data_IF_996619668366
#
_entry.id   IF_996619668366
#
_cell.length_a   1.000
_cell.length_b   1.000
_cell.length_c   1.000
_cell.angle_alpha   90.00
_cell.angle_beta   90.00
_cell.angle_gamma   90.00
#
_symmetry.space_group_name_H-M   'P 1'
#
loop_
_entity.id
_entity.type
_entity.pdbx_description
1 polymer ?
#
# COMPACT_ATOMS: atom_id res chain seq x y z
N UNK A 1 3.64 -5.62 21.89
CA UNK A 1 3.65 -4.31 21.71
C UNK A 1 5.00 -3.35 22.60
N UNK A 2 4.95 -3.29 23.71
CA UNK A 2 6.13 -2.96 24.56
C UNK A 2 7.34 -3.61 24.48
N UNK A 3 7.63 -4.82 24.07
CA UNK A 3 8.97 -5.32 23.83
C UNK A 3 9.34 -4.72 22.65
N UNK A 4 8.65 -5.28 21.37
CA UNK A 4 8.79 -4.03 20.11
C UNK A 4 9.01 -2.83 20.01
N UNK A 5 8.24 -2.48 20.74
CA UNK A 5 8.42 -0.66 20.98
C UNK A 5 10.13 -0.38 21.50
N UNK A 6 10.26 -1.37 22.43
CA UNK A 6 11.78 -1.29 23.02
C UNK A 6 12.84 -1.67 22.47
N UNK A 7 12.63 -2.82 21.30
CA UNK A 7 13.35 -2.56 20.71
C UNK A 7 13.70 -2.53 19.50
N UNK A 8 12.27 -1.49 19.18
CA UNK A 8 13.05 -0.58 17.79
C UNK A 8 13.68 0.98 18.53
N UNK A 9 12.96 1.42 19.32
CA UNK A 9 14.07 2.64 19.88
C UNK A 9 15.29 2.32 20.18
N UNK A 10 15.98 1.06 20.03
CA UNK A 10 17.25 1.35 20.21
C UNK A 10 17.92 1.95 18.50
N UNK A 11 16.97 1.71 17.38
CA UNK A 11 17.40 2.13 16.46
C UNK A 11 16.35 3.32 16.23
N UNK A 12 15.82 3.53 16.22
CA UNK A 12 14.93 4.88 15.70
C UNK A 12 15.06 5.94 16.84
N UNK A 13 16.26 7.04 16.56
CA UNK A 13 16.77 8.10 17.38
C UNK A 13 16.34 9.53 17.12
N UNK A 14 14.95 9.50 16.92
CA UNK A 14 14.50 11.26 16.69
C UNK A 14 13.10 11.28 15.91
N UNK A 15 12.28 11.88 15.33
CA UNK A 15 10.71 11.38 15.24
C UNK A 15 10.95 10.96 13.86
N UNK A 16 9.97 10.43 13.15
CA UNK A 16 9.89 10.24 11.92
C UNK A 16 8.81 11.07 10.93
N UNK A 17 9.56 11.36 9.63
CA UNK A 17 8.11 12.23 9.27
C UNK A 17 7.25 11.46 8.62
N UNK A 18 7.82 10.46 7.54
CA UNK A 18 6.75 9.76 7.23
C UNK A 18 6.73 8.30 7.35
N UNK A 19 5.90 7.11 7.37
CA UNK A 19 6.34 5.45 7.28
C UNK A 19 5.69 5.12 5.93
N UNK A 20 6.13 4.40 5.50
CA UNK A 20 6.08 3.84 4.36
C UNK A 20 5.66 2.61 4.37
N UNK A 21 4.51 2.09 3.43
CA UNK A 21 4.31 0.59 3.30
C UNK A 21 4.65 0.12 1.88
N UNK A 22 5.47 -0.94 1.47
CA UNK A 22 5.47 -1.46 0.07
C UNK A 22 5.01 -2.43 -0.28
N UNK A 23 4.32 -2.58 -1.44
CA UNK A 23 3.33 -3.82 -1.77
C UNK A 23 4.29 -4.55 -2.41
N UNK A 24 3.92 -5.51 -3.08
CA UNK A 24 4.30 -6.90 -4.32
C UNK A 24 4.92 -6.01 -5.16
N UNK A 25 6.55 -5.96 -5.37
CA UNK A 25 7.32 -5.40 -6.65
C UNK A 25 7.73 -4.24 -6.53
N UNK A 26 7.16 -3.37 -5.43
CA UNK A 26 8.10 -2.10 -4.75
C UNK A 26 9.15 -1.91 -4.74
N UNK A 27 9.96 -2.96 -4.07
CA UNK A 27 10.90 -3.16 -3.36
C UNK A 27 12.15 -2.23 -3.80
N UNK A 28 12.11 -1.85 -5.24
CA UNK A 28 13.16 -0.60 -5.56
C UNK A 28 12.99 0.28 -4.99
N UNK A 29 11.97 0.78 -4.21
CA UNK A 29 11.88 2.57 -3.83
C UNK A 29 13.07 2.11 -2.67
N UNK A 30 13.34 1.35 -2.02
CA UNK A 30 14.49 0.88 -0.81
C UNK A 30 15.77 1.47 -1.27
N UNK A 31 16.02 1.77 -2.25
CA UNK A 31 17.40 1.72 -2.80
C UNK A 31 17.36 3.28 -2.59
N UNK A 32 15.92 3.92 -2.52
CA UNK A 32 16.41 5.85 -2.36
C UNK A 32 16.80 5.80 -1.07
N UNK A 33 16.50 5.03 -0.13
CA UNK A 33 16.62 5.17 1.14
C UNK A 33 18.21 5.69 1.73
N UNK A 34 18.81 6.16 2.52
CA UNK A 34 20.12 6.65 2.62
C UNK A 34 19.91 6.28 4.17
N UNK A 35 21.45 6.02 4.47
CA UNK A 35 21.87 5.84 6.20
C UNK A 35 20.89 4.79 6.66
N UNK A 36 20.51 3.71 5.85
CA UNK A 36 19.62 2.60 5.85
C UNK A 36 20.09 1.58 6.95
N UNK A 37 19.45 1.36 8.00
CA UNK A 37 19.25 -0.09 8.78
C UNK A 37 17.90 -0.74 8.51
N UNK A 38 18.22 -1.91 8.21
CA UNK A 38 17.81 -2.87 7.98
C UNK A 38 17.22 -3.79 9.27
N UNK A 39 16.27 -4.18 9.32
CA UNK A 39 15.66 -5.09 10.72
C UNK A 39 14.88 -6.38 10.23
N UNK A 40 15.40 -7.66 9.95
CA UNK A 40 14.30 -8.64 9.57
C UNK A 40 12.83 -8.62 10.71
N UNK A 41 11.71 -8.57 10.48
CA UNK A 41 10.89 -8.65 10.56
C UNK A 41 10.69 -10.07 11.94
N UNK A 42 11.33 -11.25 11.84
CA UNK A 42 11.65 -12.22 12.72
C UNK A 42 12.54 -12.37 13.72
N UNK A 43 13.04 -10.80 13.68
CA UNK A 43 14.31 -10.38 14.64
C UNK A 43 13.77 -9.34 15.53
N UNK A 44 12.13 -9.23 15.70
CA UNK A 44 11.82 -7.80 16.02
C UNK A 44 10.90 -8.65 16.98
N UNK A 45 10.86 -8.69 18.24
CA UNK A 45 9.84 -8.91 19.09
C UNK A 45 8.34 -8.74 19.11
N UNK A 46 7.57 -9.63 18.70
CA UNK A 46 6.56 -9.65 18.69
C UNK A 46 5.78 -9.03 17.34
N UNK A 47 6.70 -9.43 16.33
CA UNK A 47 6.09 -8.98 14.90
C UNK A 47 5.42 -10.22 14.26
N UNK A 48 4.54 -10.27 12.92
CA UNK A 48 4.29 -11.23 12.48
C UNK A 48 5.45 -11.59 11.48
N UNK A 49 4.92 -12.78 11.01
CA UNK A 49 6.03 -13.47 9.70
C UNK A 49 5.31 -13.60 8.12
N UNK A 50 5.73 -12.44 7.31
CA UNK A 50 5.16 -12.62 6.29
C UNK A 50 5.80 -14.04 5.33
N UNK A 51 5.27 -14.80 4.52
CA UNK A 51 5.52 -15.79 3.85
C UNK A 51 5.13 -15.71 2.11
N UNK A 52 4.26 -14.22 2.16
CA UNK A 52 3.78 -13.67 0.68
C UNK A 52 5.12 -13.11 -0.53
N UNK A 53 5.54 -14.36 -1.65
CA UNK A 53 6.19 -13.95 -2.19
C UNK A 53 6.29 -12.51 -2.62
N UNK A 54 7.40 -11.82 -2.81
CA UNK A 54 7.40 -10.77 -3.18
C UNK A 54 7.76 -9.38 -1.89
N UNK A 55 7.21 -10.04 -0.95
CA UNK A 55 7.39 -9.94 0.69
C UNK A 55 8.57 -9.85 1.17
N UNK A 56 9.74 -8.93 1.52
CA UNK A 56 10.92 -9.33 2.22
C UNK A 56 11.09 -9.34 3.87
N UNK A 57 9.66 -9.31 4.61
CA UNK A 57 9.94 -8.73 5.98
C UNK A 57 10.82 -8.22 6.55
N UNK A 58 10.73 -7.02 6.04
CA UNK A 58 12.21 -6.35 6.48
C UNK A 58 11.44 -4.66 7.27
N UNK A 59 11.89 -4.38 7.99
CA UNK A 59 11.66 -2.96 8.87
C UNK A 59 12.68 -2.34 8.32
N UNK A 60 12.67 -0.99 7.06
CA UNK A 60 14.39 -0.11 6.72
C UNK A 60 14.03 1.20 7.74
N UNK A 61 14.96 1.85 8.29
CA UNK A 61 14.69 2.98 8.91
C UNK A 61 15.84 3.76 8.16
N UNK A 62 15.88 5.08 7.63
CA UNK A 62 16.81 5.90 6.89
C UNK A 62 16.36 7.24 6.88
N UNK A 63 16.75 8.22 5.89
CA UNK A 63 16.10 9.06 5.35
C UNK A 63 16.12 8.88 3.79
N UNK A 64 15.48 9.92 3.60
CA UNK A 64 15.43 10.65 1.79
C UNK A 64 15.30 12.14 1.67
N UNK A 65 16.96 12.51 1.82
CA UNK A 65 16.77 14.06 1.19
C UNK A 65 16.57 14.66 2.78
N UNK A 66 17.00 14.16 4.08
CA UNK A 66 17.07 14.62 5.39
C UNK A 66 15.64 14.80 6.16
N UNK A 67 14.90 14.11 5.03
CA UNK A 67 13.67 13.14 5.51
C UNK A 67 13.51 11.98 6.49
N UNK A 68 13.41 12.19 7.59
CA UNK A 68 13.60 10.66 8.74
C UNK A 68 12.21 9.54 8.03
N UNK A 69 12.27 8.33 7.52
CA UNK A 69 11.52 7.61 7.10
C UNK A 69 11.50 6.11 7.81
N UNK A 70 10.13 5.50 8.10
CA UNK A 70 10.70 4.37 8.18
C UNK A 70 9.84 3.79 7.11
N UNK A 71 9.98 2.73 6.17
CA UNK A 71 10.07 1.88 5.29
C UNK A 71 9.51 0.39 5.63
N UNK A 72 8.31 -0.36 5.72
CA UNK A 72 7.80 -1.87 5.82
C UNK A 72 8.04 -2.49 4.45
N UNK A 73 9.10 -3.42 4.10
CA UNK A 73 9.24 -3.91 3.09
C UNK A 73 8.63 -5.17 3.22
N UNK A 74 6.69 -5.11 2.94
CA UNK A 74 6.29 -6.56 3.20
C UNK A 74 5.06 -5.94 4.02
N UNK A 75 4.28 -6.77 3.98
CA UNK A 75 2.93 -6.29 4.83
C UNK A 75 2.31 -8.07 5.13
N UNK A 76 0.99 -7.80 5.91
CA UNK A 76 0.58 -8.97 6.12
C UNK A 76 -0.89 -8.99 5.53
N UNK A 77 -1.23 -9.97 5.29
CA UNK A 77 -2.35 -9.94 4.88
C UNK A 77 -3.81 -10.89 4.96
N UNK A 78 -5.11 -10.72 4.52
CA UNK A 78 -6.31 -11.73 5.41
C UNK A 78 -5.86 -13.43 5.42
N UNK A 79 -5.64 -13.45 4.28
CA UNK A 79 -5.36 -14.81 3.55
C UNK A 79 -4.18 -15.65 4.34
N UNK A 80 -3.02 -14.73 4.91
CA UNK A 80 -2.46 -15.64 5.47
C UNK A 80 -3.10 -15.93 7.04
N UNK A 81 -4.20 -15.67 7.13
CA UNK A 81 -4.87 -16.16 8.46
C UNK A 81 -5.04 -15.33 9.92
N UNK A 82 -4.66 -14.09 9.51
CA UNK A 82 -4.12 -12.84 10.14
C UNK A 82 -5.36 -11.97 10.30
N UNK A 83 -6.04 -11.62 11.41
CA UNK A 83 -7.50 -10.79 11.91
C UNK A 83 -7.12 -9.94 11.24
N UNK A 84 -7.82 -8.15 10.95
CA UNK A 84 -7.76 -7.20 10.82
C UNK A 84 -7.07 -6.69 11.99
N UNK A 85 -7.12 -6.56 12.95
CA UNK A 85 -6.65 -6.17 14.24
C UNK A 85 -4.76 -6.40 14.38
N UNK A 86 -4.58 -8.01 13.56
CA UNK A 86 -2.68 -8.48 13.72
C UNK A 86 -2.38 -7.64 12.44
N UNK A 87 -3.24 -8.00 11.26
CA UNK A 87 -2.50 -6.70 10.03
C UNK A 87 -2.54 -5.35 10.33
N UNK A 88 -3.26 -4.79 11.18
CA UNK A 88 -3.10 -3.03 11.71
C UNK A 88 -2.08 -3.18 13.01
N UNK A 89 -1.37 -4.20 13.20
CA UNK A 89 -0.12 -3.82 13.93
C UNK A 89 0.47 -3.38 13.70
N UNK A 90 1.15 -3.22 12.69
CA UNK A 90 2.24 -2.63 11.54
C UNK A 90 2.01 -1.27 11.67
N UNK A 91 0.74 -0.53 11.62
CA UNK A 91 0.35 0.67 11.73
C UNK A 91 0.23 1.17 13.32
N UNK A 92 -0.18 0.27 14.09
CA UNK A 92 0.07 0.45 15.69
C UNK A 92 1.30 0.83 16.02
N UNK A 93 2.40 0.28 15.42
CA UNK A 93 3.44 0.50 15.85
C UNK A 93 4.25 1.74 15.18
N UNK A 94 3.72 1.59 13.80
CA UNK A 94 4.91 2.98 13.32
C UNK A 94 3.90 4.17 13.82
N UNK A 95 2.59 4.48 14.48
CA UNK A 95 1.92 5.61 15.04
C UNK A 95 2.68 6.23 16.23
N UNK A 96 3.44 5.01 17.22
CA UNK A 96 4.54 5.10 18.22
C UNK A 96 5.36 6.03 17.84
N UNK A 97 5.81 5.93 16.67
CA UNK A 97 6.78 7.27 16.69
C UNK A 97 6.50 8.48 15.98
N UNK A 98 4.88 8.84 16.02
CA UNK A 98 4.18 10.37 15.21
C UNK A 98 4.80 10.46 14.06
N UNK A 99 4.48 9.79 13.06
CA UNK A 99 4.83 10.29 12.11
C UNK A 99 4.01 11.05 11.31
N UNK A 100 4.37 12.48 10.44
CA UNK A 100 3.05 12.94 10.31
C UNK A 100 2.49 12.34 8.67
N UNK A 101 2.91 11.52 8.16
CA UNK A 101 1.83 10.91 6.98
C UNK A 101 2.70 9.17 7.22
N UNK A 102 1.50 8.49 6.74
CA UNK A 102 1.23 6.71 6.51
C UNK A 102 1.30 6.63 4.59
N UNK A 103 1.93 6.42 3.54
CA UNK A 103 2.42 6.25 2.58
C UNK A 103 2.08 5.00 2.03
N UNK A 104 1.03 4.02 1.93
CA UNK A 104 0.11 2.92 1.69
C UNK A 104 0.66 2.46 0.23
N UNK A 105 0.86 1.39 -0.13
CA UNK A 105 1.39 1.37 -1.58
C UNK A 105 0.70 -0.29 -1.50
N UNK A 106 0.37 -0.24 -3.21
CA UNK A 106 -0.03 -1.64 -3.24
C UNK A 106 0.50 -1.92 -4.93
N UNK A 107 0.38 -3.18 -5.37
CA UNK A 107 0.28 -3.77 -6.75
C UNK A 107 -1.30 -4.56 -6.77
N UNK A 108 -2.35 -3.86 -7.52
CA UNK A 108 -3.59 -3.54 -7.66
C UNK A 108 -3.91 -4.33 -8.98
N UNK A 109 -4.99 -4.78 -9.62
CA UNK A 109 -5.60 -4.96 -10.79
C UNK A 109 -6.69 -4.03 -11.23
N UNK A 110 -6.54 -3.50 -12.67
CA UNK A 110 -7.51 -2.62 -12.98
C UNK A 110 -8.48 -3.10 -13.31
N UNK A 111 -9.71 -2.09 -12.79
CA UNK A 111 -10.75 -2.37 -13.38
C UNK A 111 -11.37 -1.58 -14.45
N UNK A 112 -10.69 -0.08 -14.89
CA UNK A 112 -10.67 0.62 -16.02
C UNK A 112 -9.93 0.31 -16.96
N UNK A 113 -10.41 0.21 -17.64
CA UNK A 113 -9.97 -0.08 -19.50
C UNK A 113 -9.58 0.89 -20.27
N UNK A 114 -10.18 2.50 -19.69
CA UNK A 114 -9.30 3.31 -20.19
C UNK A 114 -7.98 3.71 -19.02
N UNK A 115 -7.76 3.06 -18.70
CA UNK A 115 -6.27 3.55 -17.99
C UNK A 115 -5.15 2.44 -18.35
N UNK A 116 -3.92 2.86 -18.55
CA UNK A 116 -2.72 2.04 -18.84
C UNK A 116 -2.35 1.27 -17.49
N UNK A 117 -2.14 -0.14 -18.00
CA UNK A 117 -1.29 -1.07 -17.38
C UNK A 117 -0.15 -0.16 -16.60
N UNK A 118 0.07 -0.21 -15.54
CA UNK A 118 1.33 0.80 -14.92
C UNK A 118 1.13 1.87 -14.70
N UNK A 119 0.49 2.12 -15.02
CA UNK A 119 -0.40 3.83 -14.06
C UNK A 119 -0.47 3.70 -12.94
N UNK A 120 -0.17 4.61 -12.20
CA UNK A 120 -0.61 4.70 -10.72
C UNK A 120 -1.98 5.31 -10.62
N UNK A 121 -3.04 5.14 -9.04
CA UNK A 121 -3.83 5.13 -8.89
C UNK A 121 -3.79 5.29 -7.92
N UNK A 122 -4.07 6.47 -6.85
CA UNK A 122 -4.45 7.76 -5.59
C UNK A 122 -6.10 7.32 -5.45
N UNK A 123 -5.87 6.46 -4.33
CA UNK A 123 -7.28 5.93 -3.67
C UNK A 123 -8.52 7.02 -3.09
N UNK A 124 -9.36 7.42 -3.60
CA UNK A 124 -10.29 8.60 -2.69
C UNK A 124 -11.39 8.16 -2.88
N UNK A 125 -11.67 7.06 -2.76
CA UNK A 125 -12.63 5.89 -1.39
C UNK A 125 -12.30 4.34 -1.97
N UNK A 126 -12.98 3.51 -0.70
CA UNK A 126 -12.79 2.31 -0.54
C UNK A 126 -13.57 1.54 -0.68
N UNK A 127 -14.05 0.67 -1.05
CA UNK A 127 -14.90 -0.41 -1.29
C UNK A 127 -14.45 -2.15 -0.31
N UNK A 128 -15.24 -2.26 0.99
CA UNK A 128 -14.82 -3.20 1.28
C UNK A 128 -15.76 -4.62 0.55
N UNK A 129 -15.21 -5.33 0.44
CA UNK A 129 -15.61 -6.15 -0.35
C UNK A 129 -15.53 -7.53 0.47
N UNK A 130 -15.01 -7.47 0.85
CA UNK A 130 -14.60 -8.71 2.12
C UNK A 130 -15.64 -9.60 2.55
N UNK A 131 -16.88 -9.17 2.78
CA UNK A 131 -18.34 -9.56 3.56
C UNK A 131 -18.08 -10.58 4.81
N UNK A 132 -16.46 -9.83 5.58
CA UNK A 132 -16.41 -10.40 6.96
C UNK A 132 -17.00 -9.38 7.96
N UNK A 133 -17.96 -8.16 7.46
CA UNK A 133 -18.94 -7.54 8.87
C UNK A 133 -20.05 -7.02 8.41
N UNK A 134 -20.49 -7.52 6.68
CA UNK A 134 -21.44 -7.25 6.20
C UNK A 134 -22.03 -7.96 4.95
N UNK A 135 -23.15 -8.47 5.23
CA UNK A 135 -23.55 -8.87 3.65
C UNK A 135 -23.90 -8.31 2.12
N UNK A 136 -23.04 -6.99 2.40
CA UNK A 136 -23.10 -5.96 1.62
C UNK A 136 -21.68 -5.37 1.04
N UNK A 137 -21.33 -5.25 0.47
CA UNK A 137 -20.11 -4.21 0.16
C UNK A 137 -20.33 -2.50 0.62
N UNK A 138 -18.90 -2.54 1.43
CA UNK A 138 -19.01 -1.11 2.29
C UNK A 138 -18.52 -0.28 1.72
N UNK A 139 -18.80 1.14 1.53
CA UNK A 139 -18.15 2.15 0.66
C UNK A 139 -17.49 3.14 2.29
N UNK A 140 -16.42 3.18 2.17
CA UNK A 140 -15.62 4.39 3.20
C UNK A 140 -15.13 5.23 2.24
N UNK A 141 -15.65 6.32 2.28
CA UNK A 141 -15.03 7.35 1.87
C UNK A 141 -13.58 7.59 2.24
N UNK A 142 -13.15 8.44 1.37
CA UNK A 142 -11.39 9.20 1.95
C UNK A 142 -11.72 10.31 2.40
N UNK A 143 -11.14 10.79 3.53
CA UNK A 143 -10.94 12.66 3.79
C UNK A 143 -9.93 12.89 2.91
N UNK A 144 -10.25 14.18 2.08
CA UNK A 144 -8.93 14.41 1.56
C UNK A 144 -8.36 15.49 2.47
N UNK A 145 -6.89 15.70 2.10
CA UNK A 145 -5.89 16.09 2.99
C UNK A 145 -5.07 16.75 2.25
N UNK A 146 -4.17 18.02 2.71
CA UNK A 146 -3.23 18.65 2.28
C UNK A 146 -1.93 17.76 1.30
N UNK A 147 -1.96 16.92 1.59
CA UNK A 147 -0.85 15.88 1.69
C UNK A 147 -1.13 15.13 0.13
N UNK A 148 -2.70 14.67 0.49
CA UNK A 148 -3.05 14.25 -1.22
C UNK A 148 -3.39 15.04 -2.25
N UNK A 149 -3.68 16.64 -1.77
CA UNK A 149 -3.38 17.68 -2.74
C UNK A 149 -1.57 17.90 -3.55
N UNK A 150 -0.98 17.92 -2.14
CA UNK A 150 0.37 18.36 -2.80
C UNK A 150 0.69 16.98 -3.72
N UNK A 151 0.68 15.72 -3.24
CA UNK A 151 1.06 14.58 -4.22
C UNK A 151 0.32 14.27 -5.96
N UNK A 152 -0.63 14.96 -5.20
CA UNK A 152 -1.34 15.47 -6.91
C UNK A 152 -0.80 16.66 -7.55
N UNK A 153 -0.35 17.74 -7.62
CA UNK A 153 0.70 18.69 -7.96
C UNK A 153 2.01 18.04 -8.25
N UNK A 154 2.24 17.07 -7.43
CA UNK A 154 3.44 17.09 -7.55
C UNK A 154 3.89 16.10 -9.05
N UNK A 155 2.57 15.08 -9.08
CA UNK A 155 2.39 14.08 -10.21
C UNK A 155 2.14 15.03 -11.13
N UNK A 156 1.63 15.85 -11.73
CA UNK A 156 1.35 17.11 -12.31
C UNK A 156 2.63 17.73 -13.15
N UNK A 157 2.80 17.96 -11.76
CA UNK A 157 4.86 18.86 -12.47
C UNK A 157 5.47 17.78 -13.01
N UNK A 158 5.41 16.58 -12.92
CA UNK A 158 6.86 15.84 -13.18
C UNK A 158 6.02 14.54 -14.62
N UNK A 159 4.99 15.01 -14.68
CA UNK A 159 4.18 14.69 -15.92
C UNK A 159 4.04 13.10 -15.44
N UNK A 160 3.72 12.46 -14.40
CA UNK A 160 3.68 11.56 -13.57
C UNK A 160 2.06 11.01 -13.54
N UNK A 161 1.35 10.35 -15.07
CA UNK A 161 0.27 9.89 -14.85
C UNK A 161 -0.18 9.42 -13.47
N UNK A 162 -1.48 9.49 -12.93
CA UNK A 162 -1.88 9.65 -11.71
C UNK A 162 -2.98 9.82 -11.71
N UNK A 163 -3.75 8.46 -11.68
CA UNK A 163 -5.30 8.32 -11.71
C UNK A 163 -5.82 8.64 -10.18
N UNK A 164 -7.08 8.77 -10.36
CA UNK A 164 -7.83 8.91 -8.96
C UNK A 164 -9.13 7.89 -8.64
N UNK A 165 -9.32 7.15 -7.94
CA UNK A 165 -10.61 6.37 -8.09
C UNK A 165 -10.71 5.69 -6.84
N UNK A 166 -11.55 4.73 -6.86
CA UNK A 166 -11.69 3.44 -6.09
C UNK A 166 -11.26 2.47 -5.57
N UNK A 167 -9.92 1.90 -4.47
CA UNK A 167 -10.11 0.92 -4.26
C UNK A 167 -10.86 -0.17 -3.50
N UNK A 168 -11.03 -1.34 -4.10
CA UNK A 168 -11.75 -2.26 -3.78
C UNK A 168 -10.85 -3.60 -3.52
N UNK A 169 -11.19 -3.74 -1.55
CA UNK A 169 -10.61 -4.49 -1.02
C UNK A 169 -11.37 -6.07 -1.26
N UNK A 170 -10.43 -7.12 -1.44
CA UNK A 170 -10.98 -8.46 -1.57
C UNK A 170 -9.98 -9.65 -0.54
N UNK A 171 -10.98 -10.66 0.11
CA UNK A 171 -10.00 -11.11 1.01
C UNK A 171 -8.91 -11.71 0.65
N UNK A 172 -9.13 -12.62 -0.77
CA UNK A 172 -8.13 -13.49 -1.54
C UNK A 172 -8.16 -14.61 -0.33
N UNK A 173 -6.77 -16.09 -1.08
CA UNK A 173 -5.85 -15.74 -2.24
C UNK A 173 -6.33 -15.83 -3.49
N UNK A 174 -7.74 -16.09 -3.87
CA UNK A 174 -8.09 -16.43 -5.01
C UNK A 174 -8.19 -15.23 -5.78
N UNK A 175 -7.76 -15.04 -7.07
CA UNK A 175 -8.58 -13.90 -7.66
C UNK A 175 -10.00 -13.94 -8.06
N UNK A 176 -10.43 -12.84 -8.27
CA UNK A 176 -11.56 -12.96 -8.58
C UNK A 176 -12.05 -12.83 -9.58
N UNK A 177 -13.18 -13.51 -10.17
CA UNK A 177 -13.91 -14.00 -11.11
C UNK A 177 -14.25 -12.95 -12.05
N UNK A 178 -14.75 -13.44 -13.03
CA UNK A 178 -15.06 -12.23 -13.95
C UNK A 178 -16.66 -11.49 -13.71
N UNK A 179 -17.66 -12.22 -12.74
CA UNK A 179 -18.71 -12.05 -12.75
C UNK A 179 -18.37 -11.07 -10.86
N UNK A 180 -17.50 -11.17 -10.07
CA UNK A 180 -17.04 -10.34 -9.01
C UNK A 180 -16.68 -9.10 -9.80
N UNK A 181 -15.74 -8.77 -10.68
CA UNK A 181 -15.61 -7.81 -11.11
C UNK A 181 -15.99 -7.17 -11.67
N UNK A 182 -17.37 -7.57 -12.59
CA UNK A 182 -18.20 -6.86 -12.94
C UNK A 182 -19.00 -5.97 -12.02
N UNK A 183 -19.63 -7.05 -11.05
CA UNK A 183 -20.25 -6.77 -9.77
C UNK A 183 -19.33 -5.42 -8.75
N UNK A 184 -17.81 -5.79 -8.92
CA UNK A 184 -17.05 -4.38 -8.05
C UNK A 184 -17.27 -3.27 -9.21
N UNK A 185 -17.29 -3.59 -10.31
CA UNK A 185 -17.35 -1.74 -11.09
C UNK A 185 -18.85 -1.35 -11.04
N UNK A 186 -19.73 -2.69 -11.06
CA UNK A 186 -20.77 -1.66 -10.81
C UNK A 186 -20.94 -0.77 -9.21
N UNK A 187 -20.38 -1.54 -8.39
CA UNK A 187 -20.44 -1.06 -7.22
C UNK A 187 -19.74 0.63 -7.18
N UNK A 188 -18.72 0.85 -8.62
CA UNK A 188 -17.70 1.61 -8.89
C UNK A 188 -16.88 1.84 -8.34
N UNK A 189 -16.08 0.18 -7.78
CA UNK A 189 -14.45 0.01 -8.10
C UNK A 189 -13.41 0.28 -9.12
N UNK A 190 -12.79 0.69 -9.16
CA UNK A 190 -11.51 1.05 -10.72
C UNK A 190 -10.55 0.14 -10.05
N UNK A 191 -10.02 -0.17 -8.99
CA UNK A 191 -8.96 -1.03 -8.86
C UNK A 191 -9.34 -2.23 -7.60
N UNK A 192 -8.86 -3.21 -7.79
CA UNK A 192 -9.02 -4.19 -6.93
C UNK A 192 -7.61 -5.25 -5.91
N UNK A 193 -7.46 -5.32 -5.13
CA UNK A 193 -6.83 -6.14 -4.02
C UNK A 193 -6.63 -6.59 -2.81
N UNK A 194 -5.77 -7.35 -2.72
CA UNK A 194 -5.87 -7.92 -1.12
C UNK A 194 -5.39 -7.50 0.00
N UNK A 195 -4.94 -6.21 -0.23
CA UNK A 195 -4.51 -5.84 0.95
C UNK A 195 -4.91 -4.25 1.10
N UNK A 196 -4.01 -3.51 2.20
CA UNK A 196 -4.11 -2.26 1.81
C UNK A 196 -5.28 -1.52 2.84
N UNK A 197 -6.22 -2.24 3.12
CA UNK A 197 -7.62 -1.76 3.57
C UNK A 197 -7.69 -1.83 4.98
N UNK A 198 -6.68 -3.01 5.64
CA UNK A 198 -6.97 -3.03 6.97
C UNK A 198 -6.06 -2.04 7.40
N UNK A 199 -5.30 -1.21 7.10
CA UNK A 199 -4.03 -0.73 7.14
C UNK A 199 -4.88 0.99 6.91
N UNK A 200 -5.37 1.23 5.97
CA UNK A 200 -6.23 2.23 6.10
C UNK A 200 -6.98 2.45 6.94
N UNK A 201 -7.52 1.26 7.48
CA UNK A 201 -8.29 1.25 8.54
C UNK A 201 -8.15 1.53 10.13
N UNK A 202 -6.93 1.18 10.18
CA UNK A 202 -6.31 1.47 11.38
C UNK A 202 -5.64 3.04 11.41
N UNK A 203 -5.13 3.40 10.24
CA UNK A 203 -4.77 4.86 10.08
C UNK A 203 -5.80 5.96 10.96
N UNK A 204 -7.16 5.30 9.83
CA UNK A 204 -8.62 6.18 10.57
C UNK A 204 -8.55 5.99 11.92
N UNK A 205 -8.98 4.90 12.67
CA UNK A 205 -8.96 5.01 13.83
C UNK A 205 -8.06 5.57 14.85
N UNK A 206 -6.62 5.42 14.14
CA UNK A 206 -5.56 6.13 14.49
C UNK A 206 -5.32 7.65 14.90
N UNK A 207 -6.28 8.33 13.97
CA UNK A 207 -5.97 9.81 12.98
C UNK A 207 -4.68 10.05 12.39
N UNK A 208 -4.21 8.91 12.13
CA UNK A 208 -3.11 9.19 11.06
C UNK A 208 -3.43 9.36 9.67
N UNK A 209 -2.77 10.67 9.34
CA UNK A 209 -2.82 10.70 7.70
C UNK A 209 -2.45 10.06 6.87
N UNK A 210 -3.18 9.33 5.65
CA UNK A 210 -2.53 8.37 5.53
C UNK A 210 -2.65 8.99 3.78
N UNK A 211 -1.82 8.19 2.68
CA UNK A 211 -2.39 8.35 1.40
C UNK A 211 -2.26 6.72 1.02
N UNK A 212 -2.97 6.52 0.19
CA UNK A 212 -2.94 5.00 -0.93
C UNK A 212 -2.59 5.59 -2.08
N UNK A 213 -1.86 4.54 -2.45
CA UNK A 213 -0.95 4.34 -4.37
C UNK A 213 -1.18 3.15 -4.72
N UNK A 214 -1.73 2.84 -5.39
CA UNK A 214 -1.89 1.71 -6.45
C UNK A 214 -0.99 1.59 -7.46
N UNK A 215 -0.62 0.61 -7.64
CA UNK A 215 0.22 0.22 -9.13
C UNK A 215 -0.67 -0.76 -10.19
N UNK A 216 -1.31 -0.69 -10.71
CA UNK A 216 -2.32 -1.53 -11.81
C UNK A 216 -1.44 -1.94 -12.45
N UNK A 217 -1.04 -3.34 -12.53
CA UNK A 217 -0.17 -4.24 -12.67
C UNK A 217 -0.87 -5.46 -13.97
N UNK A 218 -2.26 -5.23 -14.10
CA UNK A 218 -3.03 -6.45 -14.82
C UNK A 218 -4.59 -5.62 -14.58
N UNK A 219 -5.11 -6.34 -16.31
CA UNK A 219 -6.10 -5.63 -15.75
C UNK A 219 -7.66 -6.90 -14.94
N UNK A 220 -8.31 -6.70 -14.43
CA UNK A 220 -9.59 -7.31 -13.70
C UNK A 220 -10.00 -8.72 -14.86
N UNK A 221 -10.07 -9.70 -14.04
CA UNK A 221 -10.39 -11.19 -14.38
C UNK A 221 -11.51 -10.89 -15.32
N UNK A 222 -12.01 -11.37 -16.90
CA UNK A 222 -12.64 -11.02 -17.66
C UNK A 222 -12.69 -9.46 -18.55
N UNK A 223 -11.93 -9.27 -18.23
CA UNK A 223 -12.20 -7.52 -18.85
C UNK A 223 -11.19 -7.39 -20.10
N UNK A 224 -10.48 -8.46 -19.96
CA UNK A 224 -9.70 -8.80 -21.72
C UNK A 224 -10.45 -10.28 -21.84
N UNK A 225 -10.68 -10.39 -23.26
CA UNK A 225 -10.81 -11.80 -23.71
C UNK A 225 -9.22 -12.93 -23.86
N UNK A 226 -9.52 -13.93 -23.40
CA UNK A 226 -8.40 -14.97 -23.45
C UNK A 226 -6.93 -14.77 -22.77
N UNK A 227 -7.23 -13.69 -21.18
CA UNK A 227 -5.97 -13.35 -20.42
C UNK A 227 -6.42 -14.21 -19.15
N UNK A 228 -5.24 -15.22 -18.54
CA UNK A 228 -5.39 -15.39 -17.36
C UNK A 228 -4.75 -14.40 -16.40
N UNK A 229 -4.75 -14.13 -15.37
CA UNK A 229 -3.73 -13.56 -14.19
C UNK A 229 -3.12 -14.72 -13.81
N UNK A 230 -1.48 -14.18 -13.71
CA UNK A 230 -0.49 -15.11 -13.23
C UNK A 230 0.09 -13.89 -12.07
N UNK A 231 0.47 -13.93 -10.85
CA UNK A 231 1.27 -13.47 -9.76
C UNK A 231 2.60 -13.08 -10.52
N UNK A 232 3.35 -13.95 -11.00
CA UNK A 232 4.53 -13.56 -11.47
C UNK A 232 4.01 -12.10 -12.68
N UNK A 233 2.93 -11.92 -13.66
CA UNK A 233 2.73 -10.97 -14.35
C UNK A 233 2.66 -9.47 -13.55
N UNK A 234 2.07 -9.87 -12.59
CA UNK A 234 1.96 -8.69 -11.73
C UNK A 234 3.11 -8.25 -11.08
N UNK A 235 4.26 -9.17 -10.91
CA UNK A 235 5.38 -8.93 -10.30
C UNK A 235 6.29 -7.60 -11.24
N UNK A 236 6.24 -8.68 -12.55
CA UNK A 236 7.42 -8.16 -13.91
C UNK A 236 6.26 -7.07 -14.42
N UNK A 237 5.07 -6.97 -14.35
CA UNK A 237 4.54 -5.41 -14.61
C UNK A 237 4.70 -4.29 -13.71
N UNK A 238 4.94 -4.49 -12.12
CA UNK A 238 5.32 -3.66 -11.06
C UNK A 238 7.01 -3.13 -11.83
N UNK A 239 7.50 -4.02 -12.35
CA UNK A 239 8.87 -3.28 -12.46
C UNK A 239 9.33 -2.86 -13.80
N UNK A 240 8.03 -2.90 -14.83
CA UNK A 240 7.68 -1.33 -15.85
C UNK A 240 7.85 0.22 -15.56
N UNK A 241 7.40 -0.24 -14.41
CA UNK A 241 6.72 1.65 -13.81
C UNK A 241 7.32 1.89 -12.22
N UNK A 242 8.07 0.97 -12.28
CA UNK A 242 9.48 1.29 -10.74
C UNK A 242 9.31 3.03 -10.95
N UNK A 243 9.87 3.55 -11.82
CA UNK A 243 10.44 4.90 -12.17
C UNK A 243 9.28 5.69 -11.71
N UNK A 244 8.20 5.87 -12.22
CA UNK A 244 7.41 7.05 -11.89
C UNK A 244 7.00 7.00 -10.52
N UNK A 245 6.80 5.34 -9.88
CA UNK A 245 6.96 5.38 -8.93
C UNK A 245 7.46 5.92 -7.62
N UNK A 246 8.74 5.39 -7.94
CA UNK A 246 9.77 5.92 -6.91
C UNK A 246 9.96 7.06 -7.19
N UNK A 247 10.14 7.87 -8.25
CA UNK A 247 10.08 9.27 -8.44
C UNK A 247 8.94 10.03 -8.06
N UNK A 248 7.79 9.71 -8.05
CA UNK A 248 6.89 10.41 -7.69
C UNK A 248 6.89 10.21 -5.46
N UNK A 249 7.11 8.69 -5.30
CA UNK A 249 7.25 9.24 -4.10
C UNK A 249 8.72 9.96 -3.13
N UNK A 250 9.50 10.10 -3.76
CA UNK A 250 11.18 10.65 -3.69
C UNK A 250 10.44 12.10 -3.65
N UNK A 251 9.68 12.97 -4.51
CA UNK A 251 9.56 14.02 -4.61
C UNK A 251 8.62 14.71 -3.73
N UNK A 252 7.98 13.75 -3.02
CA UNK A 252 6.75 13.97 -2.38
C UNK A 252 7.63 13.70 -0.97
N UNK A 253 8.16 13.28 -0.20
CA UNK A 253 9.03 12.92 0.98
C UNK A 253 9.74 13.84 0.91
N UNK A 254 10.42 14.52 -0.09
CA UNK A 254 11.05 15.35 0.12
C UNK A 254 10.81 17.02 0.22
N UNK A 255 9.59 16.79 -0.33
CA UNK A 255 8.46 18.17 -0.04
C UNK A 255 8.08 18.48 1.20
N UNK A 256 7.98 17.41 2.12
CA UNK A 256 7.46 17.85 3.57
C UNK A 256 8.43 18.75 4.47
#
# INVERSE_FOLDING_TARGET
MHNTLQYLDKYIKGPIDACIILGSGLNSFIDSIKNKKILEYEKIPGFLKTKVEGHQGQLIIGEINNTNVICANGRFHYYEGHSFDKIGFLIKILKNYDPKICLITNSSGCLNLNWDLGSLMVANKFIDYSFIESNKPKIHNYKSNDYLNKLLSIAKKNNIKLNQGAYTFTTGPIYETASEIKDIINHGGNAVGMSTFPEFLNCKKMNLDNIVISCLTNYGAGLLENETIKHIDVLNNANKYKNDFNNLLIKFIESM
#
